data_IF_384270760845
#
_entry.id   IF_384270760845
#
_cell.length_a   1.000
_cell.length_b   1.000
_cell.length_c   1.000
_cell.angle_alpha   90.00
_cell.angle_beta   90.00
_cell.angle_gamma   90.00
#
_symmetry.space_group_name_H-M   'P 1'
#
loop_
_entity.id
_entity.type
_entity.pdbx_description
1 polymer ?
#
# COMPACT_ATOMS: atom_id res chain seq x y z
N UNK A 1 15.85 -9.14 -77.75
CA UNK A 1 16.13 -8.91 -76.00
C UNK A 1 15.68 -8.58 -74.81
N UNK A 2 15.79 -6.97 -75.20
CA UNK A 2 15.47 -6.19 -73.71
C UNK A 2 14.45 -6.05 -72.92
N UNK A 3 13.60 -6.67 -74.21
CA UNK A 3 12.19 -6.67 -73.80
C UNK A 3 11.78 -7.61 -72.64
N UNK A 4 12.14 -8.91 -72.80
CA UNK A 4 11.92 -9.90 -71.69
C UNK A 4 12.64 -9.70 -70.50
N UNK A 5 13.85 -8.98 -70.66
CA UNK A 5 15.28 -8.79 -69.29
C UNK A 5 13.98 -7.69 -68.47
N UNK A 6 13.28 -6.62 -69.27
CA UNK A 6 12.65 -5.41 -68.66
C UNK A 6 11.19 -6.02 -67.52
N UNK A 7 10.82 -7.15 -68.11
CA UNK A 7 9.31 -7.33 -67.21
C UNK A 7 10.37 -8.63 -66.62
N UNK A 8 11.15 -9.13 -66.67
CA UNK A 8 11.61 -9.98 -65.97
C UNK A 8 12.08 -9.09 -64.24
N UNK A 9 12.85 -8.16 -64.19
CA UNK A 9 13.20 -7.13 -63.56
C UNK A 9 12.09 -6.28 -62.67
N UNK A 10 10.53 -6.31 -63.60
CA UNK A 10 9.59 -5.80 -62.98
C UNK A 10 9.15 -6.95 -62.44
N UNK A 11 9.24 -8.05 -62.57
CA UNK A 11 8.19 -9.43 -61.47
C UNK A 11 9.26 -9.21 -60.57
N UNK A 12 10.39 -9.60 -60.57
CA UNK A 12 11.40 -9.81 -59.31
C UNK A 12 11.61 -8.39 -58.23
N UNK A 13 11.31 -7.74 -58.87
CA UNK A 13 10.68 -5.97 -57.87
C UNK A 13 9.45 -6.43 -57.52
N UNK A 14 8.65 -6.49 -57.83
CA UNK A 14 7.14 -6.78 -57.10
C UNK A 14 6.97 -8.12 -56.44
N UNK A 15 7.48 -9.17 -56.60
CA UNK A 15 7.91 -10.29 -55.55
C UNK A 15 8.72 -10.28 -54.66
N UNK A 16 9.99 -9.40 -54.44
CA UNK A 16 10.57 -8.59 -53.71
C UNK A 16 9.44 -7.85 -52.52
N UNK A 17 9.01 -7.40 -53.06
CA UNK A 17 8.06 -5.66 -52.49
C UNK A 17 7.11 -6.91 -51.62
N UNK A 18 6.23 -7.87 -52.35
CA UNK A 18 5.08 -8.60 -51.57
C UNK A 18 5.74 -9.37 -50.50
N UNK A 19 7.08 -10.09 -50.91
CA UNK A 19 7.83 -10.48 -49.52
C UNK A 19 8.50 -9.80 -48.16
N UNK A 20 8.92 -8.31 -48.86
CA UNK A 20 8.88 -7.91 -47.19
C UNK A 20 7.90 -6.99 -47.02
N UNK A 21 6.52 -7.08 -47.76
CA UNK A 21 5.44 -6.69 -46.93
C UNK A 21 4.92 -7.67 -46.26
N UNK A 22 4.93 -8.99 -46.81
CA UNK A 22 4.62 -10.23 -46.29
C UNK A 22 5.10 -10.42 -44.94
N UNK A 23 6.64 -10.43 -44.60
CA UNK A 23 7.51 -10.54 -43.61
C UNK A 23 7.14 -9.18 -42.83
N UNK A 24 7.19 -7.90 -42.41
CA UNK A 24 6.56 -7.01 -42.20
C UNK A 24 5.10 -6.87 -41.63
N UNK A 25 4.15 -7.52 -42.63
CA UNK A 25 2.71 -8.24 -42.26
C UNK A 25 2.65 -8.89 -40.84
N UNK A 26 3.62 -10.04 -41.33
CA UNK A 26 3.36 -11.44 -40.55
C UNK A 26 3.96 -11.02 -38.86
N UNK A 27 5.29 -10.15 -38.94
CA UNK A 27 5.83 -9.51 -37.81
C UNK A 27 5.41 -8.98 -36.84
N UNK A 28 4.21 -7.57 -37.45
CA UNK A 28 3.59 -6.42 -36.94
C UNK A 28 2.62 -7.01 -36.09
N UNK A 29 1.36 -8.33 -37.29
CA UNK A 29 0.48 -9.31 -36.43
C UNK A 29 1.04 -10.16 -35.47
N UNK A 30 2.43 -10.61 -35.06
CA UNK A 30 2.66 -11.07 -33.88
C UNK A 30 2.81 -10.69 -32.50
N UNK A 31 3.18 -9.11 -32.90
CA UNK A 31 2.92 -8.11 -32.12
C UNK A 31 1.93 -7.45 -31.27
N UNK A 32 1.08 -8.06 -31.90
CA UNK A 32 -1.14 -7.53 -31.81
C UNK A 32 -1.51 -8.67 -31.10
N UNK A 33 -0.89 -10.01 -31.58
CA UNK A 33 -1.63 -11.20 -30.89
C UNK A 33 -0.96 -11.16 -28.94
N UNK A 34 -1.83 -9.77 -28.87
CA UNK A 34 -2.34 -10.15 -26.88
C UNK A 34 -3.60 -11.14 -26.98
N UNK A 35 -2.78 -12.75 -26.81
CA UNK A 35 -3.10 -13.74 -27.14
C UNK A 35 -4.70 -13.91 -25.70
N UNK A 36 -5.48 -14.59 -26.31
CA UNK A 36 -7.01 -14.39 -25.37
C UNK A 36 -6.27 -14.99 -24.14
N UNK A 37 -4.97 -16.12 -24.16
CA UNK A 37 -4.16 -16.99 -23.07
C UNK A 37 -3.67 -16.15 -21.98
N UNK A 38 -3.25 -14.72 -22.54
CA UNK A 38 -3.04 -13.62 -21.49
C UNK A 38 -4.41 -12.44 -20.98
N UNK A 39 -5.07 -12.58 -21.41
CA UNK A 39 -6.44 -11.78 -21.28
C UNK A 39 -6.66 -12.95 -19.93
N UNK A 40 -6.82 -14.55 -20.36
CA UNK A 40 -7.34 -15.25 -19.17
C UNK A 40 -6.13 -15.39 -18.07
N UNK A 41 -5.23 -15.54 -18.42
CA UNK A 41 -4.02 -15.35 -16.92
C UNK A 41 -4.04 -14.05 -16.00
N UNK A 42 -4.34 -12.85 -16.93
CA UNK A 42 -5.14 -11.54 -15.98
C UNK A 42 -6.37 -11.76 -15.30
N UNK A 43 -7.31 -12.29 -16.17
CA UNK A 43 -8.83 -12.61 -14.88
C UNK A 43 -8.17 -13.17 -14.23
N UNK A 44 -7.65 -14.93 -14.58
CA UNK A 44 -7.20 -15.49 -13.40
C UNK A 44 -6.41 -14.86 -12.74
N UNK A 45 -5.22 -13.65 -12.44
CA UNK A 45 -4.87 -13.13 -11.55
C UNK A 45 -5.95 -11.99 -10.58
N UNK A 46 -6.72 -11.52 -11.04
CA UNK A 46 -7.29 -10.33 -10.61
C UNK A 46 -8.43 -11.42 -9.66
N UNK A 47 -9.19 -12.59 -10.25
CA UNK A 47 -9.98 -13.35 -9.77
C UNK A 47 -9.22 -13.63 -8.21
N UNK A 48 -8.21 -14.49 -8.46
CA UNK A 48 -7.66 -14.92 -7.24
C UNK A 48 -7.02 -13.76 -6.02
N UNK A 49 -6.80 -12.43 -6.37
CA UNK A 49 -6.33 -11.66 -5.64
C UNK A 49 -7.63 -10.94 -4.60
N UNK A 50 -8.80 -11.11 -5.94
CA UNK A 50 -10.16 -10.46 -5.14
C UNK A 50 -10.74 -12.02 -4.02
N UNK A 51 -10.57 -13.31 -4.49
CA UNK A 51 -10.51 -14.03 -3.28
C UNK A 51 -9.75 -13.66 -1.86
N UNK A 52 -8.44 -14.02 -2.42
CA UNK A 52 -7.51 -13.42 -1.46
C UNK A 52 -7.61 -12.39 -0.57
N UNK A 53 -8.15 -11.26 -1.25
CA UNK A 53 -8.85 -9.97 0.08
C UNK A 53 -9.53 -10.21 0.55
N UNK A 54 -10.83 -11.23 0.38
CA UNK A 54 -12.23 -11.40 0.70
C UNK A 54 -11.88 -12.76 1.74
N UNK A 55 -10.84 -13.10 1.31
CA UNK A 55 -10.36 -14.13 2.75
C UNK A 55 -9.51 -13.29 4.03
N UNK A 56 -8.70 -12.47 3.69
CA UNK A 56 -8.20 -11.67 4.43
C UNK A 56 -9.19 -10.75 5.85
N UNK A 57 -9.77 -10.18 4.69
CA UNK A 57 -11.50 -9.51 5.20
C UNK A 57 -11.80 -10.58 6.57
N UNK A 58 -12.40 -11.41 5.60
CA UNK A 58 -12.92 -12.20 6.51
C UNK A 58 -11.86 -13.16 7.69
N UNK A 59 -10.96 -13.18 7.70
CA UNK A 59 -9.71 -13.68 8.36
C UNK A 59 -9.52 -12.86 9.89
N UNK A 60 -9.45 -11.35 9.34
CA UNK A 60 -9.40 -9.71 10.56
C UNK A 60 -10.13 -10.00 11.20
N UNK A 61 -12.05 -10.38 10.48
CA UNK A 61 -12.84 -10.19 11.23
C UNK A 61 -13.00 -11.63 12.68
N UNK A 62 -12.92 -12.57 11.87
CA UNK A 62 -12.60 -13.54 12.75
C UNK A 62 -11.25 -13.21 13.84
N UNK A 63 -10.43 -12.85 13.76
CA UNK A 63 -9.66 -12.48 14.71
C UNK A 63 -10.14 -11.30 15.72
N UNK A 64 -10.49 -10.52 15.15
CA UNK A 64 -11.01 -9.60 16.05
C UNK A 64 -12.09 -10.17 16.94
N UNK A 65 -12.76 -10.92 16.38
CA UNK A 65 -14.17 -11.63 17.14
C UNK A 65 -12.97 -12.29 18.80
N UNK A 66 -12.16 -12.99 17.84
CA UNK A 66 -11.29 -14.15 18.87
C UNK A 66 -10.97 -13.22 20.05
N UNK A 67 -10.13 -12.09 19.44
CA UNK A 67 -10.02 -11.73 20.34
C UNK A 67 -10.56 -10.58 21.43
N UNK A 68 -11.70 -10.31 21.09
CA UNK A 68 -13.06 -10.24 22.26
C UNK A 68 -13.14 -11.11 23.09
N UNK A 69 -13.50 -12.63 22.55
CA UNK A 69 -13.96 -13.33 23.40
C UNK A 69 -12.54 -13.72 24.40
N UNK A 70 -11.52 -13.72 24.26
CA UNK A 70 -9.97 -14.06 25.16
C UNK A 70 -10.43 -13.08 25.85
N UNK A 71 -10.73 -11.51 25.91
CA UNK A 71 -10.28 -10.65 26.28
C UNK A 71 -11.95 -10.23 27.34
N UNK A 72 -12.95 -11.03 27.50
CA UNK A 72 -14.30 -11.37 27.99
C UNK A 72 -13.65 -12.38 28.96
N UNK A 73 -13.29 -13.11 28.28
CA UNK A 73 -12.80 -14.63 29.57
C UNK A 73 -11.05 -14.19 30.30
N UNK A 74 -10.40 -13.30 30.25
CA UNK A 74 -9.20 -12.38 31.48
C UNK A 74 -10.13 -11.52 32.18
N UNK A 75 -10.96 -10.92 31.62
CA UNK A 75 -11.49 -10.13 32.61
C UNK A 75 -12.27 -10.22 33.79
N UNK A 76 -13.36 -11.51 33.03
CA UNK A 76 -14.09 -12.46 34.42
C UNK A 76 -12.73 -13.53 35.38
N UNK A 77 -11.77 -13.89 34.78
CA UNK A 77 -10.44 -14.37 35.79
C UNK A 77 -9.94 -13.35 36.86
N UNK A 78 -9.57 -12.34 36.15
CA UNK A 78 -9.22 -10.99 37.36
C UNK A 78 -10.38 -11.35 38.15
N UNK A 79 -11.34 -11.16 38.15
CA UNK A 79 -12.06 -11.15 39.27
C UNK A 79 -12.66 -12.01 40.17
N UNK A 80 -12.20 -13.40 39.55
CA UNK A 80 -12.44 -14.48 40.76
C UNK A 80 -11.58 -14.92 41.48
N UNK A 81 -10.25 -14.72 41.08
CA UNK A 81 -9.17 -15.47 41.55
C UNK A 81 -7.92 -14.05 41.41
N UNK A 82 -7.35 -13.87 42.70
CA UNK A 82 -5.97 -12.76 42.85
C UNK A 82 -4.69 -13.16 42.26
N UNK A 83 -4.87 -14.77 42.31
CA UNK A 83 -3.34 -15.33 41.44
C UNK A 83 -3.81 -14.60 40.28
N UNK A 84 -4.77 -14.64 39.38
CA UNK A 84 -4.65 -14.36 38.07
C UNK A 84 -4.56 -12.47 38.06
N UNK A 85 -4.53 -11.78 38.80
CA UNK A 85 -4.61 -10.07 38.48
C UNK A 85 -3.27 -9.87 38.17
N UNK A 86 -1.97 -10.53 38.63
CA UNK A 86 -0.82 -10.09 38.19
C UNK A 86 -0.87 -10.29 36.88
N UNK A 87 -0.67 -12.53 36.23
CA UNK A 87 -1.16 -11.95 34.87
C UNK A 87 -1.71 -11.37 33.75
N UNK A 88 -2.95 -10.87 34.24
CA UNK A 88 -3.85 -9.70 33.41
C UNK A 88 -2.96 -8.66 32.93
N UNK A 89 -2.78 -8.43 33.97
CA UNK A 89 -2.19 -6.74 34.42
C UNK A 89 -0.54 -7.24 33.47
N UNK A 90 0.12 -8.02 33.66
CA UNK A 90 1.36 -8.24 32.60
C UNK A 90 0.61 -8.43 31.18
N UNK A 91 -0.09 -9.15 30.93
CA UNK A 91 -0.96 -8.99 29.31
C UNK A 91 -1.39 -7.54 29.07
N UNK A 92 -2.11 -7.26 29.32
CA UNK A 92 -2.52 -5.92 29.74
C UNK A 92 -0.86 -5.09 28.88
N UNK A 93 0.10 -5.07 29.81
CA UNK A 93 1.37 -4.18 29.78
C UNK A 93 1.96 -4.50 28.13
N UNK A 94 2.32 -5.94 28.17
CA UNK A 94 2.74 -6.64 26.54
C UNK A 94 1.63 -6.26 25.31
N UNK A 95 0.30 -6.00 25.82
CA UNK A 95 -0.30 -5.31 24.74
C UNK A 95 -0.23 -3.76 24.64
N UNK A 96 0.32 -2.84 25.45
CA UNK A 96 0.52 -1.78 25.55
C UNK A 96 2.22 -1.57 24.47
N UNK A 97 2.67 -2.32 24.57
CA UNK A 97 4.17 -2.46 24.17
C UNK A 97 4.22 -2.67 22.60
N UNK A 98 3.26 -4.14 22.46
CA UNK A 98 3.48 -4.10 20.77
C UNK A 98 2.07 -2.94 19.84
N UNK A 99 1.41 -2.59 20.40
CA UNK A 99 0.34 -1.86 20.50
C UNK A 99 -0.94 -1.84 19.86
N UNK A 100 -1.34 -3.32 20.45
CA UNK A 100 -2.58 -3.77 20.51
C UNK A 100 -3.75 -2.82 21.34
N UNK A 101 -3.40 -2.39 21.91
CA UNK A 101 -4.18 -1.25 22.66
C UNK A 101 -3.34 -0.12 22.41
N UNK A 102 -4.53 1.22 22.65
CA UNK A 102 -4.35 2.56 23.23
C UNK A 102 -3.75 2.67 24.47
N UNK A 103 -2.75 3.75 24.06
CA UNK A 103 -1.98 4.43 25.48
C UNK A 103 -2.03 5.43 25.43
N UNK A 104 -1.47 5.89 26.55
CA UNK A 104 -1.69 7.67 26.58
C UNK A 104 -0.37 8.04 27.83
N UNK A 105 -0.09 9.34 27.44
CA UNK A 105 1.29 9.60 27.93
C UNK A 105 1.67 11.55 27.67
N UNK A 106 2.61 11.83 28.46
CA UNK A 106 3.24 12.92 28.07
C UNK A 106 3.71 12.55 26.71
N UNK A 107 3.90 14.28 26.04
CA UNK A 107 4.31 13.65 24.41
C UNK A 107 3.86 15.21 23.79
N UNK A 108 3.87 15.23 22.46
CA UNK A 108 3.79 16.35 21.60
C UNK A 108 3.15 15.57 20.63
N UNK A 109 2.25 16.71 19.61
CA UNK A 109 1.65 16.32 18.42
C UNK A 109 1.79 17.79 17.60
N UNK A 110 2.41 17.01 16.37
CA UNK A 110 2.81 17.33 15.00
C UNK A 110 1.75 16.92 13.80
N UNK A 111 1.56 18.39 13.22
CA UNK A 111 0.52 18.98 12.62
C UNK A 111 1.18 19.23 11.06
N UNK A 112 1.59 18.00 10.23
CA UNK A 112 1.48 18.53 8.94
C UNK A 112 0.35 19.05 7.94
N UNK A 113 0.56 20.10 6.91
CA UNK A 113 -0.60 20.56 6.00
C UNK A 113 0.29 20.97 4.68
N UNK A 114 -0.94 20.43 3.93
CA UNK A 114 -0.39 21.23 2.57
C UNK A 114 -0.04 22.57 2.84
N UNK A 115 0.07 23.33 1.46
CA UNK A 115 0.29 24.43 1.30
C UNK A 115 -1.14 24.99 1.05
N UNK A 116 -1.94 26.13 1.30
CA UNK A 116 -2.97 26.68 1.40
C UNK A 116 -2.78 27.58 -0.29
N UNK A 117 -1.16 27.71 -0.71
CA UNK A 117 -1.10 28.79 -2.29
C UNK A 117 -0.43 27.84 -2.71
N UNK A 118 -0.42 27.83 -4.04
CA UNK A 118 0.58 27.19 -4.76
C UNK A 118 0.79 28.27 -6.25
N UNK A 119 2.06 28.72 -6.33
CA UNK A 119 1.93 29.77 -7.40
C UNK A 119 1.85 29.08 -8.48
N UNK A 120 1.12 30.02 -9.28
CA UNK A 120 1.54 29.89 -11.41
C UNK A 120 2.54 29.45 -11.48
N UNK A 121 2.57 28.19 -12.34
CA UNK A 121 4.08 27.35 -13.10
C UNK A 121 4.49 26.72 -11.49
N UNK A 122 4.24 26.19 -11.00
CA UNK A 122 4.89 25.77 -9.98
C UNK A 122 4.41 24.37 -9.83
N UNK A 123 5.42 23.26 -9.68
CA UNK A 123 4.81 21.96 -9.71
C UNK A 123 4.09 21.77 -8.21
N UNK A 124 3.03 21.29 -8.40
CA UNK A 124 2.04 20.95 -6.82
C UNK A 124 2.73 20.00 -6.11
N UNK A 125 3.59 19.09 -6.51
CA UNK A 125 3.98 17.77 -5.72
C UNK A 125 4.87 18.50 -4.56
N UNK A 126 5.47 19.99 -5.01
CA UNK A 126 6.34 20.55 -3.76
C UNK A 126 5.56 20.67 -2.53
N UNK A 127 4.44 21.31 -3.00
CA UNK A 127 3.86 21.85 -2.29
C UNK A 127 2.46 21.50 -1.24
N UNK A 128 2.21 19.69 -1.39
CA UNK A 128 1.98 18.71 -0.87
C UNK A 128 2.86 18.17 0.51
N UNK A 129 2.19 17.67 1.41
CA UNK A 129 2.70 16.67 2.29
C UNK A 129 3.09 14.98 1.98
N UNK A 130 3.87 14.60 1.75
CA UNK A 130 3.97 13.13 0.74
C UNK A 130 4.50 12.14 1.94
N UNK A 131 4.13 10.96 1.60
CA UNK A 131 4.67 9.73 2.56
C UNK A 131 5.97 9.95 3.13
N UNK A 132 7.14 10.52 2.37
CA UNK A 132 8.28 10.23 2.75
C UNK A 132 8.53 11.18 3.59
N UNK A 133 8.23 12.66 3.99
CA UNK A 133 7.72 13.16 4.76
C UNK A 133 7.78 12.82 6.19
N UNK A 134 6.52 12.12 6.26
CA UNK A 134 5.83 11.30 7.24
C UNK A 134 7.22 10.08 7.94
N UNK A 135 7.35 9.50 6.81
CA UNK A 135 8.56 8.73 7.64
C UNK A 135 10.01 9.16 7.76
N UNK A 136 10.15 10.42 7.30
CA UNK A 136 11.55 11.01 8.15
C UNK A 136 10.99 11.55 9.59
N UNK A 137 9.56 12.24 9.40
CA UNK A 137 9.05 12.46 11.03
C UNK A 137 9.00 11.63 12.00
N UNK A 138 8.60 10.23 11.47
CA UNK A 138 8.50 8.97 12.36
C UNK A 138 9.93 8.48 12.60
N UNK A 139 10.98 8.73 11.99
CA UNK A 139 11.94 8.10 12.07
C UNK A 139 13.04 9.08 13.20
N UNK A 140 12.66 10.76 13.19
CA UNK A 140 12.92 11.40 14.41
C UNK A 140 12.49 11.32 15.21
N UNK A 141 11.24 10.91 15.43
CA UNK A 141 10.38 10.86 16.63
C UNK A 141 10.80 9.49 17.75
N UNK A 142 10.80 8.75 16.50
CA UNK A 142 11.56 7.47 17.06
C UNK A 142 13.20 7.36 17.96
N UNK A 143 14.04 8.49 16.76
CA UNK A 143 15.70 8.24 16.96
C UNK A 143 15.32 8.96 18.54
N UNK A 144 14.20 10.10 18.57
CA UNK A 144 14.49 10.79 19.73
C UNK A 144 14.10 10.23 20.76
N UNK A 145 13.45 8.87 20.89
CA UNK A 145 12.83 8.30 22.03
C UNK A 145 11.20 8.06 22.41
N UNK A 146 10.65 8.60 21.12
CA UNK A 146 9.33 8.11 21.43
C UNK A 146 8.69 6.71 21.58
N UNK A 147 8.60 6.58 22.87
CA UNK A 147 7.48 5.41 23.39
C UNK A 147 6.50 4.63 22.10
N UNK A 148 5.50 6.01 21.68
CA UNK A 148 4.30 5.47 21.00
C UNK A 148 4.27 6.42 20.12
N UNK A 149 3.72 5.94 18.60
CA UNK A 149 3.72 6.94 18.02
C UNK A 149 2.05 6.67 17.11
N UNK A 150 1.82 7.97 16.54
CA UNK A 150 0.46 7.75 15.68
C UNK A 150 0.08 8.74 14.89
N UNK A 151 -0.61 8.17 13.50
CA UNK A 151 -0.82 9.25 12.71
C UNK A 151 -2.79 8.99 12.75
N UNK A 152 -3.31 10.28 12.88
CA UNK A 152 -4.71 10.58 12.96
C UNK A 152 -5.01 9.43 13.51
N UNK A 153 -4.39 8.86 14.87
CA UNK A 153 -5.01 8.18 15.72
C UNK A 153 -5.04 7.05 15.59
N UNK A 154 -4.04 6.32 14.33
CA UNK A 154 -3.72 4.89 13.91
C UNK A 154 -2.39 5.13 14.52
N UNK A 155 -2.64 3.99 15.79
CA UNK A 155 -0.95 3.71 16.35
C UNK A 155 -0.14 2.64 15.13
N UNK A 156 1.15 3.63 14.72
CA UNK A 156 1.88 3.38 13.82
C UNK A 156 3.08 1.95 15.30
N UNK A 157 2.79 1.06 14.38
CA UNK A 157 4.32 0.04 14.75
C UNK A 157 4.96 -0.79 14.02
N UNK A 158 5.89 -1.43 14.30
CA UNK A 158 6.90 -1.67 13.35
C UNK A 158 6.29 -2.84 12.60
N UNK A 159 5.53 -3.21 11.89
CA UNK A 159 4.74 -4.07 10.84
C UNK A 159 3.76 -3.01 10.47
N UNK A 160 3.71 -1.60 10.77
CA UNK A 160 2.47 -0.37 10.04
C UNK A 160 3.59 -0.56 8.85
N UNK A 161 2.65 0.10 7.46
CA UNK A 161 3.07 0.49 6.27
C UNK A 161 2.64 1.56 5.82
N UNK A 162 2.73 2.66 5.32
CA UNK A 162 2.31 3.84 4.72
C UNK A 162 2.39 3.77 3.61
N UNK A 163 1.63 4.27 2.51
CA UNK A 163 1.65 4.90 0.70
C UNK A 163 1.26 5.88 0.95
N UNK A 164 1.94 6.54 -0.29
CA UNK A 164 0.78 7.57 -1.09
C UNK A 164 -0.47 7.17 -2.15
N UNK A 165 -1.36 7.49 -2.02
CA UNK A 165 -2.31 7.38 -3.05
C UNK A 165 -3.33 8.51 -3.74
N UNK A 166 -2.32 9.63 -4.43
CA UNK A 166 -2.91 10.47 -4.96
C UNK A 166 -3.36 11.72 -3.78
N UNK A 167 -3.87 12.45 -3.33
CA UNK A 167 -3.91 13.23 -2.07
C UNK A 167 -4.21 12.64 -1.08
N UNK A 168 -4.05 11.36 -0.26
CA UNK A 168 -4.51 10.89 0.74
C UNK A 168 -3.54 9.89 0.79
N UNK A 169 -2.91 9.74 2.13
CA UNK A 169 -1.65 8.58 2.82
C UNK A 169 -2.92 7.12 3.17
N UNK A 170 -2.42 6.36 2.76
CA UNK A 170 -3.08 5.31 3.59
C UNK A 170 -1.70 4.41 4.61
N UNK A 171 -2.33 3.87 5.65
CA UNK A 171 -1.76 3.54 7.09
C UNK A 171 -2.26 2.07 7.31
N UNK A 172 -1.70 1.16 7.24
CA UNK A 172 -2.54 0.18 6.77
C UNK A 172 -3.92 -0.01 6.29
N UNK A 173 -4.03 0.27 5.15
CA UNK A 173 -4.96 -0.03 4.23
C UNK A 173 -5.70 1.23 5.00
N UNK A 174 -6.12 1.94 6.09
CA UNK A 174 -7.25 2.95 6.17
C UNK A 174 -6.41 4.52 5.52
N UNK A 175 -7.14 4.83 4.54
CA UNK A 175 -7.26 6.65 4.19
C UNK A 175 -7.33 7.72 4.86
N UNK A 176 -6.28 8.53 5.02
CA UNK A 176 -6.38 9.73 5.60
C UNK A 176 -6.03 10.79 4.72
N UNK A 177 -6.77 12.01 4.39
CA UNK A 177 -6.40 13.09 4.05
C UNK A 177 -5.53 14.32 5.10
N UNK A 178 -4.73 15.02 4.31
CA UNK A 178 -4.03 15.89 4.88
C UNK A 178 -5.21 17.07 5.80
N UNK A 179 -4.51 17.43 6.85
CA UNK A 179 -4.04 17.41 7.71
C UNK A 179 -3.73 16.03 8.33
N UNK A 180 -2.12 15.73 8.41
CA UNK A 180 -1.51 14.60 8.86
C UNK A 180 -1.40 14.66 10.14
N UNK A 181 -2.31 14.34 11.50
CA UNK A 181 -2.07 14.65 12.79
C UNK A 181 -1.30 13.44 13.12
N UNK A 182 0.32 13.77 13.58
CA UNK A 182 1.26 12.86 14.08
C UNK A 182 0.82 13.00 15.80
N UNK A 183 0.81 12.36 16.49
CA UNK A 183 1.00 12.13 17.83
C UNK A 183 2.08 11.68 18.67
N UNK A 184 3.01 11.86 19.20
CA UNK A 184 3.97 11.31 19.69
C UNK A 184 4.38 10.94 21.16
N UNK A 185 3.95 9.75 22.13
CA UNK A 185 4.80 9.83 23.52
C UNK A 185 6.05 9.83 24.20
N UNK A 186 6.06 10.41 24.55
CA UNK A 186 7.86 10.61 25.12
C UNK A 186 8.39 11.45 26.24
N UNK A 187 9.69 11.97 26.45
CA UNK A 187 10.13 12.95 27.34
C UNK A 187 10.18 14.65 26.27
N UNK A 188 9.28 15.46 26.34
CA UNK A 188 9.41 16.67 25.51
C UNK A 188 10.31 17.80 25.55
#
# INVERSE_FOLDING_TARGET
MKRHTVNLSLAMLVLGFLLSFSYQFARENKDHEETAENWKEEYSLRDRLISQEKQNKKLEQELYKKQQEVQKTETALKKEKKEYYNIVEDVERYRMFVGEIGVQGEGIKVTLKDASYIPEGENVNNYIVHESHIFRLLNELWISGAAAVSINGQRVTHHSYISCNGPVITVDGNQYPAPFVISAIGDP
#
